data_IF_428114986531
#
_entry.id   IF_428114986531
#
_cell.length_a   1.000
_cell.length_b   1.000
_cell.length_c   1.000
_cell.angle_alpha   90.00
_cell.angle_beta   90.00
_cell.angle_gamma   90.00
#
_symmetry.space_group_name_H-M   'P 1'
#
loop_
_entity.id
_entity.type
_entity.pdbx_description
1 polymer ?
#
# COMPACT_ATOMS: atom_id res chain seq x y z
N UNK A 1 -24.49 8.41 16.19
CA UNK A 1 -23.74 6.80 16.67
C UNK A 1 -23.05 6.54 14.56
N UNK A 2 -23.60 6.57 13.86
CA UNK A 2 -22.75 6.32 12.44
C UNK A 2 -21.52 6.36 12.34
N UNK A 3 -20.67 7.81 12.48
CA UNK A 3 -19.60 8.02 11.97
C UNK A 3 -18.59 7.42 12.41
N UNK A 4 -18.56 6.95 13.27
CA UNK A 4 -17.40 6.00 13.82
C UNK A 4 -17.36 4.55 13.48
N UNK A 5 -18.17 4.02 13.09
CA UNK A 5 -18.36 2.53 12.20
C UNK A 5 -18.07 2.70 10.81
N UNK A 6 -18.18 3.90 10.19
CA UNK A 6 -17.94 4.27 9.17
C UNK A 6 -16.37 4.22 8.84
N UNK A 7 -15.94 5.29 9.70
CA UNK A 7 -14.22 5.46 10.17
C UNK A 7 -13.30 4.21 10.29
N UNK A 8 -14.11 3.25 11.14
CA UNK A 8 -13.48 2.13 11.08
C UNK A 8 -13.74 1.10 9.88
N UNK A 9 -14.29 1.13 9.17
CA UNK A 9 -14.70 0.09 8.09
C UNK A 9 -13.80 1.19 6.89
N UNK A 10 -13.58 1.91 6.65
CA UNK A 10 -12.46 3.23 5.97
C UNK A 10 -11.38 2.21 6.48
N UNK A 11 -10.87 2.91 7.81
CA UNK A 11 -9.48 2.33 8.20
C UNK A 11 -8.91 0.68 7.66
N UNK A 12 -10.02 -0.52 8.10
CA UNK A 12 -10.23 -1.74 7.56
C UNK A 12 -9.85 -1.85 6.52
N UNK A 13 -10.71 -1.48 5.60
CA UNK A 13 -10.05 -1.07 3.78
C UNK A 13 -9.08 -0.80 3.69
N UNK A 14 -8.54 -0.01 4.48
CA UNK A 14 -7.09 0.95 4.26
C UNK A 14 -6.06 -0.05 4.59
N UNK A 15 -6.53 -0.87 5.51
CA UNK A 15 -5.24 -1.82 6.31
C UNK A 15 -4.99 -2.90 5.29
N UNK A 16 -6.56 -3.65 5.09
CA UNK A 16 -6.44 -4.73 3.90
C UNK A 16 -5.81 -4.51 2.56
N UNK A 17 -6.08 -3.34 2.15
CA UNK A 17 -5.11 -2.30 0.95
C UNK A 17 -3.62 -2.32 1.11
N UNK A 18 -3.56 -2.00 2.33
CA UNK A 18 -2.24 -1.51 2.70
C UNK A 18 -1.46 -3.14 2.59
N UNK A 19 -1.97 -3.88 3.32
CA UNK A 19 -1.44 -5.19 3.61
C UNK A 19 -1.43 -5.90 2.10
N UNK A 20 -2.68 -6.40 1.18
CA UNK A 20 -2.29 -6.93 -0.29
C UNK A 20 -1.50 -6.30 -0.84
N UNK A 21 -1.37 -4.68 -1.01
CA UNK A 21 -0.50 -4.06 -2.05
C UNK A 21 0.73 -4.12 -1.55
N UNK A 22 1.00 -4.43 -0.52
CA UNK A 22 2.55 -4.71 0.73
C UNK A 22 3.04 -5.70 0.05
N UNK A 23 2.53 -6.75 0.17
CA UNK A 23 2.45 -8.36 -0.51
C UNK A 23 2.54 -8.16 -1.87
N UNK A 24 2.12 -7.63 -2.59
CA UNK A 24 1.88 -7.62 -4.10
C UNK A 24 3.13 -6.92 -4.85
N UNK A 25 3.19 -6.20 -3.84
CA UNK A 25 4.29 -5.17 -4.60
C UNK A 25 5.60 -5.73 -4.12
N UNK A 26 5.68 -6.76 -2.49
CA UNK A 26 6.95 -7.38 -2.34
C UNK A 26 7.28 -8.65 -3.42
N UNK A 27 6.51 -9.12 -3.89
CA UNK A 27 6.51 -10.24 -4.88
C UNK A 27 6.94 -9.64 -6.33
N UNK A 28 6.10 -8.51 -6.68
CA UNK A 28 7.14 -7.66 -7.65
C UNK A 28 8.31 -7.22 -7.96
N UNK A 29 8.31 -6.31 -6.90
CA UNK A 29 10.19 -5.74 -6.67
C UNK A 29 11.10 -7.27 -6.15
N UNK A 30 10.91 -8.32 -6.06
CA UNK A 30 11.56 -9.52 -6.15
C UNK A 30 12.08 -10.20 -7.23
N UNK A 31 11.33 -9.62 -8.47
CA UNK A 31 11.76 -9.95 -10.07
C UNK A 31 12.63 -8.76 -10.34
N UNK A 32 12.65 -7.93 -9.78
CA UNK A 32 13.69 -6.74 -10.22
C UNK A 32 15.48 -7.21 -10.24
N UNK A 33 16.06 -6.88 -10.95
CA UNK A 33 17.82 -7.00 -11.04
C UNK A 33 18.49 -5.88 -9.91
N UNK A 34 18.06 -6.25 -8.76
CA UNK A 34 18.84 -5.59 -7.29
C UNK A 34 20.63 -5.25 -7.62
N UNK A 35 21.21 -6.55 -8.09
CA UNK A 35 22.73 -6.20 -8.68
C UNK A 35 22.74 -4.65 -9.94
N UNK A 36 21.79 -4.14 -10.26
CA UNK A 36 21.84 -2.58 -10.65
C UNK A 36 21.94 -1.31 -9.15
N UNK A 37 21.56 -1.77 -8.52
CA UNK A 37 20.78 -0.41 -7.40
C UNK A 37 21.90 -0.45 -6.33
N UNK A 38 22.47 -1.40 -5.72
CA UNK A 38 22.95 -1.74 -4.74
C UNK A 38 24.12 -2.83 -5.27
N UNK A 39 25.47 -2.23 -4.72
CA UNK A 39 26.63 -2.68 -4.77
C UNK A 39 27.49 -4.20 -4.29
N UNK A 40 26.16 -4.38 -3.25
CA UNK A 40 26.04 -5.86 -2.32
C UNK A 40 24.41 -6.15 -2.64
N UNK A 41 23.80 -7.11 -3.60
CA UNK A 41 22.84 -7.46 -3.87
C UNK A 41 22.44 -7.85 -2.33
N UNK A 42 23.36 -9.19 -2.19
CA UNK A 42 23.30 -10.23 -1.09
C UNK A 42 22.98 -9.55 0.55
N UNK A 43 23.71 -8.45 0.42
CA UNK A 43 24.05 -7.49 1.91
C UNK A 43 22.56 -7.37 2.73
N UNK A 44 22.48 -7.03 4.07
CA UNK A 44 21.52 -6.80 4.68
C UNK A 44 20.60 -5.78 4.31
N UNK A 45 21.29 -4.84 3.36
CA UNK A 45 20.92 -3.45 3.50
C UNK A 45 20.17 -3.11 1.83
N UNK A 46 20.36 -4.42 1.21
CA UNK A 46 19.60 -4.62 -0.08
C UNK A 46 18.14 -4.89 -0.09
N UNK A 47 17.97 -6.15 1.14
CA UNK A 47 17.08 -6.54 1.60
C UNK A 47 16.40 -5.06 2.19
N UNK A 48 17.00 -4.71 3.16
CA UNK A 48 16.15 -4.00 3.84
C UNK A 48 15.71 -2.56 2.97
N UNK A 49 16.13 -2.22 1.90
CA UNK A 49 15.56 -1.51 0.41
C UNK A 49 14.19 -2.35 -0.04
N UNK A 50 14.30 -3.29 0.10
CA UNK A 50 13.13 -3.77 -0.55
C UNK A 50 11.87 -4.07 -0.57
N UNK A 51 12.14 -4.11 0.91
CA UNK A 51 11.24 -4.28 2.46
C UNK A 51 10.95 -2.86 2.45
N UNK A 52 11.08 -1.65 2.39
CA UNK A 52 10.77 -0.21 2.53
C UNK A 52 9.91 0.17 0.66
N UNK A 53 10.84 -0.17 0.02
CA UNK A 53 9.97 -0.31 -1.53
C UNK A 53 8.41 -0.96 -1.35
N UNK A 54 8.62 -1.97 -1.14
CA UNK A 54 7.28 -2.85 -0.82
C UNK A 54 6.34 -2.57 -0.26
N UNK A 55 6.62 -1.67 1.17
CA UNK A 55 6.01 -0.82 2.19
C UNK A 55 5.25 0.16 1.45
N UNK A 56 6.42 1.22 0.30
CA UNK A 56 5.47 1.98 -0.45
C UNK A 56 4.45 1.97 -1.37
N UNK A 57 4.96 0.97 -1.64
CA UNK A 57 3.92 0.16 -2.84
C UNK A 57 2.21 -0.03 -2.06
N UNK A 58 2.94 -0.81 -0.95
CA UNK A 58 1.48 -0.94 0.37
C UNK A 58 0.52 0.48 0.62
N UNK A 59 1.75 0.97 0.57
CA UNK A 59 0.92 2.24 1.41
C UNK A 59 0.01 3.25 0.11
N UNK A 60 0.87 3.55 -1.19
CA UNK A 60 0.31 4.04 -2.34
C UNK A 60 -1.23 3.20 -2.58
N UNK A 61 -1.14 1.86 -2.44
CA UNK A 61 -2.33 1.12 -2.45
C UNK A 61 -3.36 1.73 -1.71
N UNK A 62 -2.81 1.70 -0.30
CA UNK A 62 -4.15 1.85 0.79
C UNK A 62 -4.56 3.23 0.16
N UNK A 63 -3.36 4.16 -0.04
CA UNK A 63 -4.08 5.70 -0.39
C UNK A 63 -5.24 5.79 -1.11
N UNK A 64 -5.12 4.80 -2.70
CA UNK A 64 -5.83 5.19 -3.56
C UNK A 64 -7.14 4.14 -3.63
N UNK A 65 -7.02 3.05 -2.45
CA UNK A 65 -8.46 2.82 -1.66
C UNK A 65 -9.12 3.95 -1.31
N UNK A 66 -8.47 4.42 -0.53
CA UNK A 66 -9.23 5.45 0.43
C UNK A 66 -10.17 6.53 -0.46
N UNK A 67 -9.29 7.46 -1.11
CA UNK A 67 -9.32 7.94 -2.47
C UNK A 67 -10.34 7.38 -3.07
N UNK A 68 -10.71 6.46 -3.90
CA UNK A 68 -12.33 5.55 -4.53
C UNK A 68 -13.27 5.75 -3.21
N UNK A 69 -12.89 5.60 -2.23
CA UNK A 69 -14.46 5.49 -1.09
C UNK A 69 -14.50 7.04 -0.56
N UNK A 70 -13.72 7.78 -0.47
CA UNK A 70 -14.02 9.50 -0.60
C UNK A 70 -14.55 9.68 -1.54
N UNK A 71 -14.24 9.32 -2.98
CA UNK A 71 -15.07 10.08 -3.81
C UNK A 71 -16.44 9.51 -4.38
N UNK A 72 -16.71 8.58 -4.00
CA UNK A 72 -17.84 7.68 -3.68
C UNK A 72 -18.93 8.17 -3.10
N UNK A 73 -18.30 8.68 -1.74
CA UNK A 73 -18.71 9.35 -0.89
C UNK A 73 -19.42 10.54 -0.90
N UNK A 74 -18.16 11.54 -1.85
CA UNK A 74 -18.66 13.01 -2.57
C UNK A 74 -19.60 12.76 -3.37
N UNK A 75 -19.59 12.00 -4.14
CA UNK A 75 -20.66 11.66 -5.69
C UNK A 75 -21.91 11.31 -4.76
N UNK A 76 -22.03 10.49 -3.52
CA UNK A 76 -23.16 10.29 -2.68
C UNK A 76 -24.12 11.78 -2.44
N UNK A 77 -22.61 12.75 -1.84
CA UNK A 77 -23.67 13.56 -1.35
C UNK A 77 -24.15 14.67 -2.54
N UNK A 78 -24.05 14.79 -3.78
CA UNK A 78 -23.84 15.44 -4.88
C UNK A 78 -25.37 14.90 -5.22
N UNK A 79 -25.82 13.77 -5.28
CA UNK A 79 -26.82 13.04 -6.09
C UNK A 79 -27.96 12.55 -4.41
#
# INVERSE_FOLDING_TARGET
MTGGVVLAADAMIFLLAFLGGTYITWWAIGILKWDKFVQDPYGSQARMLRFLVAMFGGFTTGLIALFYLFAGQALRMLF
#
